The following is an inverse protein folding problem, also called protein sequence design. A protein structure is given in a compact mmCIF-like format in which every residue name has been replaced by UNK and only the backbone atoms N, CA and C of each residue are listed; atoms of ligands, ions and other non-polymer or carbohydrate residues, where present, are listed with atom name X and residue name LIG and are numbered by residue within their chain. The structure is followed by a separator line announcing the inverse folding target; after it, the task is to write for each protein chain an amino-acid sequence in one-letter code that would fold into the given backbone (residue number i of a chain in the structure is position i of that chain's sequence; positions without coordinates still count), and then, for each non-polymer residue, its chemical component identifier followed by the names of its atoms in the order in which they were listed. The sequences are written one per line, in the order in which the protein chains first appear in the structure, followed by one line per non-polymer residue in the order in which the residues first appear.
data_IF_687705449872
#
_entry.id   IF_687705449872
#
_cell.length_a   1.000
_cell.length_b   1.000
_cell.length_c   1.000
_cell.angle_alpha   90.00
_cell.angle_beta   90.00
_cell.angle_gamma   90.00
#
_symmetry.space_group_name_H-M   'P 1'
#
loop_
_entity.id
_entity.type
_entity.pdbx_description
1 polymer ?
#
# COMPACT_ATOMS: atom_id res chain seq x y z
N UNK A 1 -10.51 -13.67 -1.32
CA UNK A 1 -11.59 -13.60 -1.64
C UNK A 1 -11.22 -14.13 -3.55
N UNK A 2 -10.32 -14.61 -3.65
CA UNK A 2 -9.94 -15.01 -4.96
C UNK A 2 -9.32 -16.52 -5.51
N UNK A 3 -9.16 -16.98 -4.05
CA UNK A 3 -8.57 -18.16 -3.81
C UNK A 3 -9.65 -19.16 -4.21
N UNK A 4 -9.10 -20.20 -5.17
CA UNK A 4 -9.90 -21.35 -4.94
C UNK A 4 -10.25 -22.04 -4.03
N UNK A 5 -11.50 -22.60 -3.69
CA UNK A 5 -12.12 -23.63 -2.58
C UNK A 5 -12.80 -24.72 -3.59
N UNK A 6 -12.50 -25.89 -2.79
CA UNK A 6 -12.49 -27.46 -3.21
C UNK A 6 -12.26 -28.09 -4.16
N UNK A 7 -10.77 -26.91 -4.42
CA UNK A 7 -9.76 -27.98 -4.96
C UNK A 7 -9.36 -28.95 -3.58
N UNK A 8 -8.66 -29.93 -4.38
CA UNK A 8 -7.95 -30.74 -3.27
C UNK A 8 -6.67 -30.09 -2.57
N UNK A 9 -5.84 -29.48 -3.44
CA UNK A 9 -4.97 -28.32 -3.29
C UNK A 9 -5.20 -27.34 -2.22
N UNK A 10 -6.46 -26.34 -2.54
CA UNK A 10 -7.19 -25.90 -1.60
C UNK A 10 -6.96 -25.94 -0.30
N UNK A 11 -8.01 -27.46 -0.15
CA UNK A 11 -8.31 -28.12 1.14
C UNK A 11 -6.88 -28.74 2.26
N UNK A 12 -5.52 -28.53 1.19
CA UNK A 12 -4.54 -29.11 1.54
C UNK A 12 -3.89 -28.13 1.88
N UNK A 13 -3.89 -26.93 1.49
CA UNK A 13 -3.49 -25.50 2.19
C UNK A 13 -4.13 -24.79 3.34
N UNK A 14 -5.33 -25.22 3.15
CA UNK A 14 -6.38 -24.76 4.02
C UNK A 14 -5.93 -25.03 5.16
N UNK A 15 -5.92 -26.78 5.51
CA UNK A 15 -5.54 -27.39 6.73
C UNK A 15 -4.72 -27.62 6.70
N UNK A 16 -3.35 -27.18 6.21
CA UNK A 16 -1.74 -26.51 7.04
C UNK A 16 -1.91 -25.31 7.57
N UNK A 17 -2.64 -23.97 6.88
CA UNK A 17 -2.86 -22.77 7.02
C UNK A 17 -3.82 -23.26 8.74
N UNK A 18 -4.49 -23.47 8.56
CA UNK A 18 -5.69 -24.10 9.99
C UNK A 18 -4.75 -24.59 10.76
N UNK A 19 -3.31 -25.63 10.62
CA UNK A 19 -2.40 -26.37 11.49
C UNK A 19 -1.56 -24.98 12.35
N UNK A 20 -1.03 -24.69 10.71
CA UNK A 20 0.16 -23.56 11.21
C UNK A 20 -0.54 -22.51 12.45
N UNK A 21 -2.22 -22.16 12.57
CA UNK A 21 -2.66 -20.82 13.26
C UNK A 21 -3.16 -21.77 14.47
N UNK A 22 -3.72 -22.98 14.35
CA UNK A 22 -3.52 -23.89 15.80
C UNK A 22 -2.57 -24.26 16.82
N UNK A 23 -1.40 -24.35 15.67
CA UNK A 23 -0.21 -24.39 16.68
C UNK A 23 0.73 -22.79 17.09
N UNK A 24 0.28 -21.94 16.43
CA UNK A 24 0.89 -20.15 16.51
C UNK A 24 0.49 -20.11 18.36
N UNK A 25 0.87 -18.82 19.26
CA UNK A 25 1.03 -18.62 20.15
C UNK A 25 -0.26 -18.27 20.85
N UNK A 26 -1.60 -17.95 20.19
CA UNK A 26 -2.93 -18.19 20.33
C UNK A 26 -3.64 -19.15 20.34
N UNK A 27 -3.18 -20.55 19.75
CA UNK A 27 -4.06 -21.88 18.83
C UNK A 27 -4.06 -22.68 20.24
N UNK A 28 -4.94 -23.62 19.95
CA UNK A 28 -5.43 -24.89 20.86
C UNK A 28 -4.16 -25.60 21.22
N UNK A 29 -3.52 -25.62 20.21
CA UNK A 29 -2.10 -26.48 19.70
C UNK A 29 -1.07 -26.03 19.92
N UNK A 30 -0.25 -25.01 20.69
CA UNK A 30 0.18 -24.30 21.03
C UNK A 30 1.45 -25.18 21.56
N UNK A 31 2.55 -25.26 20.47
CA UNK A 31 4.03 -26.01 21.12
C UNK A 31 4.81 -25.53 21.27
N UNK A 32 5.16 -24.06 21.80
CA UNK A 32 5.98 -23.68 22.49
C UNK A 32 5.40 -22.71 23.79
N UNK A 33 5.40 -23.23 24.86
CA UNK A 33 4.85 -22.31 26.24
C UNK A 33 5.25 -20.79 26.06
N UNK A 34 6.47 -20.93 26.17
CA UNK A 34 7.38 -19.29 26.13
C UNK A 34 6.38 -17.82 25.01
N UNK A 35 6.05 -18.43 23.87
CA UNK A 35 5.43 -17.41 23.28
C UNK A 35 3.83 -17.06 23.35
N UNK A 36 3.11 -18.09 23.96
CA UNK A 36 1.84 -18.10 25.11
C UNK A 36 1.56 -17.39 26.08
N UNK A 37 3.14 -17.17 26.66
CA UNK A 37 3.73 -16.10 28.18
C UNK A 37 3.83 -15.13 27.80
N UNK A 38 4.83 -14.54 27.01
CA UNK A 38 4.82 -13.45 26.73
C UNK A 38 3.85 -12.78 25.81
N UNK A 39 2.51 -13.49 24.72
CA UNK A 39 1.30 -13.33 24.81
C UNK A 39 0.51 -12.21 25.84
N UNK A 40 0.15 -13.60 27.18
CA UNK A 40 0.27 -13.26 28.56
C UNK A 40 0.40 -12.09 28.87
N UNK A 41 1.67 -11.52 29.12
CA UNK A 41 2.42 -10.21 29.44
C UNK A 41 1.96 -9.40 28.32
N UNK A 42 2.02 -9.42 27.17
CA UNK A 42 1.74 -8.16 25.80
C UNK A 42 -0.05 -7.85 26.41
N UNK A 43 -0.83 -8.65 26.61
CA UNK A 43 -1.84 -8.41 26.53
C UNK A 43 -2.28 -7.64 28.26
N UNK A 44 -1.74 -7.94 29.44
CA UNK A 44 -1.30 -7.48 30.48
C UNK A 44 -1.33 -6.27 30.69
N UNK A 45 0.00 -5.99 29.89
CA UNK A 45 0.01 -4.26 29.76
C UNK A 45 -1.06 -3.68 29.07
N UNK A 46 -1.57 -4.02 27.94
CA UNK A 46 -2.69 -3.88 26.93
C UNK A 46 -3.97 -2.98 28.34
N UNK A 47 -4.19 -4.11 29.11
CA UNK A 47 -5.21 -4.03 30.00
C UNK A 47 -5.04 -2.96 31.49
N UNK A 48 -3.65 -3.51 31.53
CA UNK A 48 -3.21 -2.09 32.34
C UNK A 48 -3.31 -0.43 32.16
N UNK A 49 -3.15 -0.18 30.75
CA UNK A 49 -3.24 1.14 30.31
C UNK A 49 -5.16 0.87 30.02
N UNK A 50 -6.29 0.39 30.08
CA UNK A 50 -7.35 0.65 30.00
C UNK A 50 -7.73 0.48 31.49
N UNK A 51 -7.29 -0.16 32.56
CA UNK A 51 -7.68 -0.18 33.79
C UNK A 51 -7.27 1.48 34.23
N UNK A 52 -6.65 2.10 34.35
CA UNK A 52 -6.30 3.70 34.42
C UNK A 52 -7.20 4.63 33.68
N UNK A 53 -8.17 4.40 32.80
CA UNK A 53 -9.61 5.36 32.39
C UNK A 53 -10.73 5.23 33.20
N UNK A 54 -10.70 4.28 34.46
CA UNK A 54 -11.71 3.80 34.36
C UNK A 54 -12.31 4.81 36.09
N UNK A 55 -13.12 5.90 36.02
CA UNK A 55 -13.40 6.45 36.75
C UNK A 55 -13.96 5.49 38.53
N UNK A 56 -13.54 5.79 39.72
CA UNK A 56 -14.16 5.75 40.96
C UNK A 56 -14.30 7.32 41.60
N UNK A 57 -15.98 7.34 41.41
CA UNK A 57 -16.43 8.38 41.99
C UNK A 57 -16.53 8.12 43.43
N UNK A 58 -16.67 8.83 44.50
CA UNK A 58 -17.02 8.34 45.89
C UNK A 58 -17.54 10.20 46.01
N UNK A 59 -18.78 10.20 46.75
CA UNK A 59 -19.48 11.83 47.20
C UNK A 59 -19.10 12.00 48.20
N UNK A 60 -18.78 13.62 48.64
CA UNK A 60 -18.94 13.84 49.61
C UNK A 60 -18.40 15.19 49.98
N UNK A 61 -18.49 16.27 50.41
CA UNK A 61 -19.06 17.74 51.66
C UNK A 61 -17.98 18.55 51.06
N UNK A 62 -18.09 20.15 51.01
CA UNK A 62 -17.47 21.58 51.33
C UNK A 62 -16.71 21.61 50.81
N UNK A 63 -15.99 22.98 50.45
CA UNK A 63 -16.73 24.12 50.99
C UNK A 63 -15.21 25.00 49.69
N UNK A 64 -16.25 26.30 49.07
CA UNK A 64 -15.71 26.99 48.33
C UNK A 64 -14.81 27.98 49.28
N UNK A 65 -13.74 28.54 47.85
CA UNK A 65 -13.26 29.78 48.23
C UNK A 65 -12.03 30.07 46.95
N UNK A 66 -11.61 31.24 46.17
CA UNK A 66 -11.02 31.14 44.79
C UNK A 66 -9.48 32.39 44.89
N UNK A 67 -9.09 32.32 43.84
CA UNK A 67 -8.63 33.63 42.65
C UNK A 67 -7.15 33.29 43.06
N UNK A 68 -5.83 33.39 42.41
CA UNK A 68 -5.38 34.68 41.64
C UNK A 68 -4.71 34.39 40.22
N UNK A 69 -5.02 35.20 39.49
CA UNK A 69 -4.70 35.22 38.09
C UNK A 69 -3.23 35.90 38.52
N UNK A 70 -2.00 35.95 37.45
CA UNK A 70 -1.21 36.49 37.16
C UNK A 70 -1.11 36.83 35.42
N UNK A 71 -1.29 37.35 35.15
CA UNK A 71 -1.14 37.91 33.32
C UNK A 71 -0.10 38.94 32.85
N UNK A 72 0.52 38.43 31.62
CA UNK A 72 1.27 39.70 30.94
C UNK A 72 2.22 38.55 30.01
N UNK A 73 2.34 39.33 28.37
CA UNK A 73 1.70 40.18 27.43
C UNK A 73 2.29 39.78 26.43
N UNK A 74 1.57 39.78 24.97
CA UNK A 74 2.31 39.24 24.01
C UNK A 74 3.16 41.01 23.12
N UNK A 75 3.98 40.71 22.38
CA UNK A 75 4.12 41.73 21.70
C UNK A 75 4.58 40.89 20.17
N UNK A 76 3.67 41.77 19.20
CA UNK A 76 3.84 42.03 18.04
C UNK A 76 4.37 42.93 17.56
N UNK A 77 5.36 43.05 16.19
CA UNK A 77 4.66 43.09 14.65
C UNK A 77 6.07 43.59 13.73
N UNK A 78 6.47 43.35 12.63
CA UNK A 78 7.18 43.98 11.08
C UNK A 78 7.31 43.43 10.38
N UNK A 79 6.36 43.54 9.13
CA UNK A 79 6.98 43.09 7.89
C UNK A 79 7.84 44.21 7.17
N UNK A 80 8.57 43.98 6.06
CA UNK A 80 8.87 44.44 5.04
C UNK A 80 9.29 43.88 3.85
N UNK A 81 8.89 44.16 2.22
CA UNK A 81 9.28 43.51 1.12
C UNK A 81 10.15 44.73 0.55
N UNK A 82 11.54 44.04 0.15
CA UNK A 82 11.50 43.91 -1.59
C UNK A 82 12.82 43.90 -1.90
N UNK A 83 12.79 42.74 -3.12
CA UNK A 83 13.58 42.63 -4.33
C UNK A 83 14.59 41.41 -4.35
N UNK A 84 14.84 40.36 -4.53
CA UNK A 84 14.88 39.96 -5.73
C UNK A 84 16.84 39.76 -5.82
N UNK A 85 17.82 38.99 -5.78
CA UNK A 85 18.61 38.41 -6.09
C UNK A 85 18.88 36.93 -5.48
N UNK A 86 19.91 35.82 -6.15
CA UNK A 86 20.52 34.99 -5.69
C UNK A 86 19.93 34.25 -4.75
N UNK A 87 19.81 33.02 -5.01
CA UNK A 87 18.55 31.67 -4.58
C UNK A 87 19.74 30.53 -3.84
N UNK A 88 21.21 30.51 -3.96
CA UNK A 88 21.77 28.97 -4.21
C UNK A 88 22.62 29.28 -2.73
N UNK A 89 23.50 30.18 -2.76
CA UNK A 89 24.24 30.37 -1.60
C UNK A 89 23.64 30.28 0.02
N UNK A 90 22.72 30.49 -0.17
CA UNK A 90 21.81 31.15 1.65
C UNK A 90 21.75 29.37 2.37
N UNK A 91 21.12 28.51 1.42
CA UNK A 91 20.86 26.92 2.09
C UNK A 91 22.24 26.15 2.97
N UNK A 92 23.54 26.86 2.65
CA UNK A 92 24.42 26.13 2.57
C UNK A 92 24.48 26.80 4.22
N UNK A 93 25.03 28.09 4.21
CA UNK A 93 25.44 28.68 5.28
C UNK A 93 23.98 28.37 6.95
N UNK A 94 22.75 27.88 6.28
CA UNK A 94 22.05 28.01 7.17
C UNK A 94 22.17 26.34 8.19
N UNK A 95 22.51 25.63 7.33
CA UNK A 95 22.93 24.48 7.36
C UNK A 95 23.94 23.86 8.08
N UNK A 96 25.22 25.10 8.35
CA UNK A 96 26.29 25.12 8.83
C UNK A 96 26.04 25.97 10.26
N UNK A 97 25.07 26.73 10.44
CA UNK A 97 24.72 27.17 11.30
C UNK A 97 24.06 26.42 12.85
N UNK A 98 23.61 25.40 11.96
CA UNK A 98 23.02 24.44 13.06
C UNK A 98 23.95 23.39 13.86
N UNK A 99 24.82 23.26 12.68
CA UNK A 99 25.91 21.98 13.15
C UNK A 99 26.85 22.32 14.45
N UNK A 100 26.88 23.67 14.09
CA UNK A 100 27.68 24.60 15.52
C UNK A 100 27.13 24.20 16.77
N UNK A 101 26.14 24.65 16.94
CA UNK A 101 24.94 24.70 18.10
C UNK A 101 25.16 23.28 18.67
N UNK A 102 25.33 22.25 17.81
CA UNK A 102 25.58 20.87 18.06
C UNK A 102 26.58 20.16 18.55
N UNK A 103 28.15 20.83 18.36
CA UNK A 103 29.29 20.49 18.38
C UNK A 103 30.34 20.69 19.68
N UNK A 104 29.28 21.53 20.82
CA UNK A 104 29.66 21.90 21.87
C UNK A 104 29.52 21.46 23.21
N UNK A 105 29.18 19.86 23.21
CA UNK A 105 28.96 19.32 24.39
C UNK A 105 28.99 17.71 24.02
N UNK A 106 30.20 17.08 23.34
CA UNK A 106 30.66 15.53 23.45
C UNK A 106 32.04 15.67 23.67
N UNK A 107 32.86 15.39 25.07
CA UNK A 107 33.68 15.23 25.39
C UNK A 107 33.56 13.43 25.40
N UNK A 108 34.95 12.92 25.10
CA UNK A 108 35.11 11.52 25.05
C UNK A 108 34.54 10.79 26.87
N UNK A 109 33.99 9.30 26.18
CA UNK A 109 34.50 8.39 27.04
C UNK A 109 34.23 7.10 26.04
N UNK A 110 35.22 6.27 25.98
CA UNK A 110 35.87 5.11 25.81
C UNK A 110 34.59 4.21 25.09
N UNK A 111 35.45 3.20 24.01
CA UNK A 111 35.56 2.28 23.22
C UNK A 111 34.85 1.13 24.08
N UNK A 112 33.41 0.82 23.58
CA UNK A 112 33.42 -0.89 23.49
C UNK A 112 31.64 -0.72 23.68
N UNK A 113 31.00 -1.20 22.55
CA UNK A 113 30.10 -1.40 22.16
C UNK A 113 29.92 -0.10 20.90
N UNK A 114 30.36 -0.26 20.01
CA UNK A 114 29.72 0.39 18.50
C UNK A 114 29.11 -0.34 17.51
N UNK A 115 29.38 -1.77 17.69
CA UNK A 115 28.77 -2.61 15.91
C UNK A 115 27.54 -3.19 15.81
N UNK A 116 26.27 -2.80 17.04
CA UNK A 116 25.55 -2.63 16.21
C UNK A 116 24.44 -1.54 16.68
N UNK A 117 24.94 -0.66 16.45
CA UNK A 117 24.51 0.67 16.75
C UNK A 117 24.02 1.77 15.41
N UNK A 118 24.32 0.99 14.45
CA UNK A 118 23.65 2.09 12.88
C UNK A 118 22.52 1.98 12.47
N UNK A 119 21.66 0.46 12.31
CA UNK A 119 20.50 0.32 12.37
C UNK A 119 19.25 -0.24 13.58
N UNK A 120 18.15 -0.11 13.46
CA UNK A 120 17.55 -0.89 14.85
C UNK A 120 17.39 -2.44 14.19
N UNK A 121 16.94 -3.16 13.84
CA UNK A 121 16.48 -4.02 12.70
C UNK A 121 17.37 -4.47 11.61
N UNK A 122 16.89 -5.66 11.56
CA UNK A 122 17.31 -6.80 9.95
C UNK A 122 16.21 -5.34 9.06
N UNK A 123 16.28 -5.82 7.50
CA UNK A 123 15.35 -5.58 6.80
C UNK A 123 14.80 -6.51 6.62
N UNK A 124 13.27 -6.37 6.43
CA UNK A 124 12.04 -7.32 6.35
C UNK A 124 11.17 -6.64 5.33
N UNK A 125 10.36 -7.90 5.00
CA UNK A 125 9.11 -7.77 4.33
C UNK A 125 7.76 -6.52 4.59
N UNK A 126 7.92 -6.84 5.72
CA UNK A 126 6.72 -6.06 6.60
C UNK A 126 7.22 -4.73 6.62
N UNK A 127 8.05 -4.07 6.04
CA UNK A 127 8.33 -2.64 6.08
C UNK A 127 8.10 -1.99 5.04
N UNK A 128 7.73 -0.78 4.86
CA UNK A 128 7.63 -0.02 3.62
C UNK A 128 8.78 0.24 3.00
N UNK A 129 8.18 0.07 1.40
CA UNK A 129 9.77 0.15 0.67
C UNK A 129 9.33 1.35 -0.39
N UNK A 130 10.57 1.53 -0.96
CA UNK A 130 10.40 2.97 -2.38
C UNK A 130 11.80 2.19 -3.16
N UNK A 131 11.06 2.60 -4.68
CA UNK A 131 12.20 2.31 -5.34
C UNK A 131 12.56 3.26 -6.07
N UNK A 132 14.11 3.76 -6.12
CA UNK A 132 14.47 4.97 -6.79
C UNK A 132 15.28 4.85 -8.25
N UNK A 133 14.99 5.50 -8.94
CA UNK A 133 15.81 4.95 -10.35
C UNK A 133 16.02 6.08 -11.08
N UNK A 134 17.14 5.97 -12.52
CA UNK A 134 17.10 7.54 -13.10
C UNK A 134 16.36 7.15 -14.17
N UNK A 135 15.79 8.52 -14.38
CA UNK A 135 15.40 8.44 -15.73
C UNK A 135 15.08 8.60 -17.34
N UNK A 136 17.14 8.91 -17.14
CA UNK A 136 17.76 8.43 -18.51
C UNK A 136 18.39 6.83 -18.27
N UNK A 137 18.44 6.35 -18.99
CA UNK A 137 18.76 4.55 -19.35
C UNK A 137 20.62 4.73 -19.16
N UNK A 138 21.37 5.75 -19.15
CA UNK A 138 22.63 5.85 -19.14
C UNK A 138 23.10 6.27 -18.05
N UNK A 139 22.49 6.89 -16.43
CA UNK A 139 23.08 7.37 -14.96
C UNK A 139 22.75 5.87 -14.48
N UNK A 140 24.40 5.98 -13.78
CA UNK A 140 24.66 4.90 -12.98
C UNK A 140 24.06 5.23 -11.25
N UNK A 141 22.95 4.58 -10.58
CA UNK A 141 22.74 4.81 -9.24
C UNK A 141 23.85 5.06 -8.29
N UNK A 142 24.98 4.03 -8.66
CA UNK A 142 25.78 3.77 -8.05
C UNK A 142 27.46 4.53 -8.36
N UNK A 143 26.70 5.94 -8.31
CA UNK A 143 27.55 7.21 -8.62
C UNK A 143 27.31 7.81 -7.16
N UNK A 144 28.60 8.96 -7.34
CA UNK A 144 28.61 10.10 -6.21
C UNK A 144 27.06 10.59 -5.87
N UNK A 145 26.41 11.38 -7.58
CA UNK A 145 25.62 11.83 -7.59
C UNK A 145 24.38 11.32 -7.03
N UNK A 146 24.10 9.65 -7.33
CA UNK A 146 23.34 8.55 -7.61
C UNK A 146 23.03 8.40 -5.60
N UNK A 147 24.31 7.98 -4.95
CA UNK A 147 23.96 8.20 -3.62
C UNK A 147 23.71 9.59 -2.61
N UNK A 148 24.11 10.47 -3.32
CA UNK A 148 23.75 11.98 -3.16
C UNK A 148 21.94 11.90 -3.25
N UNK A 149 21.37 11.64 -4.30
CA UNK A 149 19.72 11.60 -4.82
C UNK A 149 19.22 10.66 -3.67
N UNK A 150 19.59 9.52 -3.65
CA UNK A 150 19.03 8.73 -3.05
C UNK A 150 18.98 9.40 -0.90
N UNK A 151 20.31 9.75 -1.20
CA UNK A 151 20.00 10.47 0.58
C UNK A 151 19.42 11.38 0.55
N UNK A 152 19.19 12.26 -0.46
CA UNK A 152 18.02 13.30 -0.55
C UNK A 152 16.58 12.81 -0.73
N UNK A 153 16.11 11.50 -0.96
CA UNK A 153 15.16 11.33 -1.10
C UNK A 153 14.76 10.97 -0.01
N UNK A 154 15.69 10.27 0.69
CA UNK A 154 15.07 9.73 2.14
C UNK A 154 15.29 11.09 2.65
N UNK A 155 15.87 11.77 3.28
CA UNK A 155 15.62 12.92 3.98
C UNK A 155 14.29 13.57 3.96
N UNK A 156 13.82 14.10 2.32
CA UNK A 156 12.89 14.14 2.13
C UNK A 156 11.68 13.21 2.56
N UNK A 157 12.16 12.38 2.20
CA UNK A 157 10.70 10.81 3.01
C UNK A 157 10.20 11.50 4.19
N UNK A 158 11.71 11.48 5.38
CA UNK A 158 11.77 11.65 6.76
C UNK A 158 11.03 12.92 7.18
N UNK A 159 11.65 13.98 6.32
CA UNK A 159 11.20 15.13 6.52
C UNK A 159 9.35 15.44 7.00
N UNK A 160 8.51 14.57 5.97
CA UNK A 160 7.56 14.56 6.50
C UNK A 160 6.87 14.53 7.97
N UNK A 161 5.84 15.51 8.39
CA UNK A 161 5.79 15.96 9.72
C UNK A 161 4.60 14.32 10.12
N UNK A 162 3.99 13.32 9.64
CA UNK A 162 3.24 12.27 9.37
C UNK A 162 4.93 10.76 10.12
N UNK A 163 5.73 10.84 8.91
CA UNK A 163 7.01 10.49 9.35
C UNK A 163 7.18 10.40 10.56
N UNK A 164 7.38 11.15 11.54
CA UNK A 164 8.10 11.02 12.93
C UNK A 164 7.19 9.91 13.63
N UNK A 165 5.67 9.84 13.91
CA UNK A 165 4.86 9.12 14.05
C UNK A 165 4.80 7.59 13.78
N UNK A 166 5.52 7.55 12.93
CA UNK A 166 5.18 5.91 11.95
C UNK A 166 6.01 5.40 12.16
N UNK A 167 7.40 6.23 12.32
CA UNK A 167 8.47 5.81 12.23
C UNK A 167 9.07 4.70 13.21
N UNK A 168 9.72 3.14 13.66
CA UNK A 168 10.52 2.59 14.10
C UNK A 168 11.30 3.51 15.15
N UNK A 169 11.19 3.43 16.38
CA UNK A 169 12.01 3.97 17.49
C UNK A 169 12.90 3.38 18.41
N UNK A 170 13.76 4.03 17.86
CA UNK A 170 15.23 3.20 19.38
C UNK A 170 14.72 3.40 20.95
N UNK A 171 14.50 2.81 21.56
CA UNK A 171 14.56 2.93 23.31
C UNK A 171 16.19 3.04 23.81
N UNK A 172 16.50 3.91 23.69
CA UNK A 172 17.80 4.20 24.55
C UNK A 172 17.48 4.17 26.04
N UNK A 173 17.93 2.91 27.01
CA UNK A 173 18.10 3.27 28.43
C UNK A 173 18.50 4.38 28.93
N UNK A 174 17.55 5.97 28.69
CA UNK A 174 18.08 7.02 29.47
C UNK A 174 16.66 7.99 28.67
N UNK A 175 16.47 9.03 29.73
CA UNK A 175 15.23 9.88 30.12
C UNK A 175 15.15 11.07 29.06
N UNK A 176 15.28 10.61 28.04
CA UNK A 176 15.22 12.05 26.39
C UNK A 176 15.59 11.35 25.34
N UNK A 177 14.86 11.71 24.12
CA UNK A 177 14.73 11.17 22.44
C UNK A 177 14.85 9.87 22.22
N UNK A 178 13.08 9.85 21.89
CA UNK A 178 13.42 8.54 21.08
C UNK A 178 13.59 9.01 19.55
N UNK A 179 14.89 8.76 19.27
CA UNK A 179 15.57 9.04 17.89
C UNK A 179 15.08 7.91 16.61
N UNK A 180 14.63 8.48 15.72
CA UNK A 180 14.32 7.83 14.61
C UNK A 180 15.18 7.11 13.46
N UNK A 181 14.65 5.46 13.86
CA UNK A 181 15.67 4.39 13.07
C UNK A 181 15.96 4.89 11.73
N UNK A 182 17.37 4.58 11.13
CA UNK A 182 17.74 4.85 9.79
C UNK A 182 17.07 3.87 8.86
N UNK A 183 17.41 4.41 7.43
CA UNK A 183 16.55 3.71 6.33
C UNK A 183 17.69 2.74 5.81
N UNK A 184 16.65 1.62 5.13
CA UNK A 184 18.04 0.39 4.50
C UNK A 184 18.06 1.00 3.21
N UNK A 185 19.06 1.98 3.18
CA UNK A 185 19.51 2.14 1.58
C UNK A 185 20.98 1.97 0.98
N UNK A 186 21.07 1.48 -0.24
CA UNK A 186 22.61 1.69 -0.52
C UNK A 186 23.55 2.54 -0.47
N UNK A 187 23.01 3.86 -0.22
CA UNK A 187 23.60 4.86 0.00
C UNK A 187 24.24 4.95 2.07
N UNK A 188 23.11 4.33 2.67
CA UNK A 188 23.54 4.21 4.55
C UNK A 188 24.15 3.09 4.58
N UNK A 189 24.11 1.95 3.55
CA UNK A 189 25.18 0.98 3.94
C UNK A 189 26.57 1.06 3.45
N UNK A 190 26.80 1.92 2.28
CA UNK A 190 28.12 2.38 1.78
C UNK A 190 28.96 2.94 2.45
N UNK A 191 27.63 4.59 3.27
CA UNK A 191 28.13 5.02 4.41
C UNK A 191 28.89 4.33 6.04
N UNK A 192 28.04 3.21 6.04
CA UNK A 192 28.19 2.48 7.09
C UNK A 192 29.56 1.71 7.12
N UNK A 193 29.27 0.72 5.84
CA UNK A 193 31.02 0.03 5.36
C UNK A 193 32.58 0.84 5.23
N UNK A 194 32.07 1.98 5.24
CA UNK A 194 33.06 3.24 5.17
C UNK A 194 33.32 3.71 6.30
N UNK A 195 32.57 3.56 7.42
CA UNK A 195 32.95 4.05 8.95
C UNK A 195 32.48 5.52 8.94
N UNK A 196 31.45 5.98 7.95
CA UNK A 196 31.09 7.29 7.42
C UNK A 196 29.26 7.97 8.46
N UNK A 197 29.35 8.30 9.41
CA UNK A 197 28.16 8.93 9.60
C UNK A 197 27.12 9.37 9.54
N UNK A 198 26.98 9.61 8.06
CA UNK A 198 26.19 10.05 7.39
C UNK A 198 26.29 9.62 5.79
N UNK A 199 25.32 9.05 4.65
CA UNK A 199 25.04 9.38 3.69
C UNK A 199 26.20 10.67 2.53
N UNK A 200 25.89 11.74 3.22
CA UNK A 200 26.89 12.69 2.63
C UNK A 200 28.29 13.18 2.64
N UNK A 201 28.78 11.94 3.12
CA UNK A 201 29.98 12.19 3.62
C UNK A 201 30.54 10.36 2.49
N UNK A 202 29.72 10.53 2.13
CA UNK A 202 30.10 9.37 0.86
C UNK A 202 31.40 9.85 -0.38
N UNK A 203 32.26 9.01 -0.40
CA UNK A 203 33.24 9.89 -1.40
C UNK A 203 33.33 8.44 -2.49
N UNK A 204 33.83 8.92 -3.86
CA UNK A 204 33.88 8.35 -5.02
C UNK A 204 35.04 6.56 -4.62
N UNK A 205 35.97 7.07 -4.02
CA UNK A 205 36.75 5.83 -3.39
C UNK A 205 36.56 4.94 -2.13
N UNK A 206 35.30 5.30 -1.78
CA UNK A 206 34.23 4.55 -1.16
C UNK A 206 33.71 3.62 -1.79
N UNK A 207 33.10 4.11 -2.70
CA UNK A 207 32.17 3.44 -4.12
C UNK A 207 33.02 2.29 -4.27
N UNK A 208 34.26 2.62 -5.00
CA UNK A 208 35.12 1.50 -5.64
C UNK A 208 35.57 0.40 -4.89
N UNK A 209 35.77 0.91 -3.21
CA UNK A 209 35.87 0.21 -2.67
C UNK A 209 34.97 -1.27 -2.56
N UNK A 210 33.71 -0.29 -1.93
CA UNK A 210 32.91 -1.11 -1.77
C UNK A 210 32.01 -2.21 -2.86
N UNK A 211 31.83 -1.70 -4.25
CA UNK A 211 32.18 -1.89 -5.25
C UNK A 211 32.90 -3.57 -5.86
N UNK A 212 34.21 -3.49 -5.36
CA UNK A 212 35.17 -4.29 -5.51
C UNK A 212 34.53 -5.36 -4.67
N UNK A 213 34.62 -5.10 -3.47
CA UNK A 213 33.97 -6.28 -2.15
C UNK A 213 32.87 -6.78 -2.58
N UNK A 214 31.19 -6.23 -3.27
CA UNK A 214 30.33 -6.61 -3.73
C UNK A 214 30.70 -7.81 -5.33
N UNK A 215 31.47 -7.40 -5.62
CA UNK A 215 32.23 -8.49 -6.70
C UNK A 215 32.96 -9.30 -6.48
N UNK A 216 33.87 -9.33 -5.30
CA UNK A 216 34.29 -10.05 -4.82
C UNK A 216 33.18 -11.30 -3.75
N UNK A 217 32.24 -10.85 -3.33
CA UNK A 217 31.42 -11.57 -2.57
C UNK A 217 30.11 -12.15 -3.48
N UNK A 218 30.44 -12.15 -4.74
CA UNK A 218 28.95 -12.08 -5.91
C UNK A 218 28.91 -13.22 -5.76
N UNK A 219 30.44 -13.83 -5.95
CA UNK A 219 30.86 -15.68 -6.11
C UNK A 219 30.36 -16.38 -5.64
N UNK A 220 29.93 -16.12 -3.83
CA UNK A 220 29.56 -16.89 -3.00
C UNK A 220 27.85 -16.53 -3.13
N UNK A 221 27.21 -15.61 -3.88
CA UNK A 221 25.68 -15.37 -3.42
C UNK A 221 25.44 -16.05 -4.43
N UNK A 222 24.23 -16.55 -4.77
CA UNK A 222 23.20 -16.66 -3.63
C UNK A 222 23.22 -18.13 -2.38
N UNK A 223 24.09 -18.85 -2.95
CA UNK A 223 24.83 -19.58 -1.71
C UNK A 223 26.24 -20.47 -2.38
N UNK A 224 27.18 -20.37 -1.14
CA UNK A 224 26.63 -20.50 0.33
C UNK A 224 26.13 -19.22 1.11
N UNK A 225 26.94 -18.08 0.71
CA UNK A 225 26.22 -17.00 1.31
C UNK A 225 24.56 -16.54 1.96
N UNK A 226 24.54 -17.27 3.11
CA UNK A 226 23.50 -17.13 3.69
C UNK A 226 22.80 -16.00 4.60
N UNK A 227 21.75 -15.16 4.91
CA UNK A 227 21.47 -14.18 5.66
C UNK A 227 22.36 -14.25 7.21
N UNK A 228 21.95 -15.56 7.78
CA UNK A 228 22.48 -15.94 8.84
C UNK A 228 23.93 -16.58 8.74
N UNK A 229 24.74 -16.29 7.77
CA UNK A 229 26.03 -16.48 7.70
C UNK A 229 26.71 -16.39 8.98
N UNK A 230 27.27 -15.68 9.72
CA UNK A 230 27.96 -14.75 10.79
C UNK A 230 27.71 -16.24 12.17
N UNK A 231 26.27 -16.92 11.96
CA UNK A 231 26.36 -17.86 12.75
C UNK A 231 26.07 -19.13 12.39
N UNK A 232 26.17 -19.53 11.26
CA UNK A 232 26.42 -20.69 10.59
C UNK A 232 28.15 -20.93 10.62
N UNK A 233 28.51 -22.08 11.03
CA UNK A 233 30.08 -22.64 10.60
C UNK A 233 29.81 -23.06 9.39
N UNK A 234 28.82 -23.67 8.35
CA UNK A 234 29.39 -24.48 7.12
C UNK A 234 29.70 -22.63 6.39
N UNK A 235 28.87 -22.20 6.29
CA UNK A 235 28.95 -20.77 5.70
C UNK A 235 30.69 -19.86 5.72
N UNK A 236 30.50 -19.85 7.22
CA UNK A 236 32.07 -19.16 7.61
C UNK A 236 33.34 -20.08 7.14
N UNK A 237 33.00 -21.28 7.28
CA UNK A 237 34.18 -21.90 6.36
C UNK A 237 34.57 -22.09 4.58
N UNK A 238 33.54 -21.68 4.02
CA UNK A 238 33.52 -21.46 2.38
C UNK A 238 33.32 -19.67 2.36
N UNK A 239 33.15 -18.97 2.81
CA UNK A 239 33.12 -17.49 2.83
C UNK A 239 33.61 -16.91 3.43
N UNK A 240 34.63 -16.02 3.13
CA UNK A 240 35.49 -14.93 3.49
C UNK A 240 35.08 -13.92 4.48
N UNK A 241 34.97 -13.66 6.00
CA UNK A 241 34.89 -12.91 6.60
C UNK A 241 34.58 -11.51 6.60
N UNK A 242 34.90 -10.61 4.80
CA UNK A 242 34.62 -9.60 4.53
C UNK A 242 33.69 -10.00 4.02
N UNK A 243 32.80 -10.61 3.41
CA UNK A 243 31.39 -10.88 2.66
C UNK A 243 30.38 -11.18 3.89
N UNK A 244 30.74 -11.47 5.17
CA UNK A 244 29.63 -11.89 6.00
C UNK A 244 29.74 -10.16 7.09
N UNK A 245 30.63 -9.69 7.11
CA UNK A 245 30.69 -8.55 7.70
C UNK A 245 29.28 -7.99 7.55
N UNK A 246 28.84 -8.05 9.21
CA UNK A 246 27.98 -7.26 9.49
C UNK A 246 26.21 -7.70 8.42
N UNK A 247 26.47 -8.78 8.13
CA UNK A 247 25.79 -8.99 6.75
C UNK A 247 25.17 -8.07 6.24
N UNK A 248 25.87 -6.99 6.00
CA UNK A 248 25.73 -5.84 4.71
C UNK A 248 26.15 -6.46 3.49
N UNK A 249 27.00 -6.88 2.74
CA UNK A 249 27.21 -7.35 1.55
C UNK A 249 25.84 -8.26 0.80
N UNK A 250 25.49 -8.98 1.99
CA UNK A 250 24.27 -10.04 1.67
C UNK A 250 22.81 -8.90 1.76
N UNK A 251 22.83 -7.83 2.13
CA UNK A 251 21.54 -6.99 2.28
C UNK A 251 22.00 -6.21 0.96
N UNK A 252 22.84 -6.30 1.21
CA UNK A 252 23.09 -5.15 -0.53
C UNK A 252 22.60 -5.88 -1.61
N UNK A 253 23.11 -7.21 -1.68
CA UNK A 253 23.20 -8.33 -3.23
C UNK A 253 21.29 -8.29 -3.14
N UNK A 254 21.35 -9.23 -1.86
CA UNK A 254 19.85 -9.23 -2.25
C UNK A 254 18.52 -8.68 -2.47
N UNK A 255 18.68 -7.83 -1.32
CA UNK A 255 17.28 -6.20 -0.80
C UNK A 255 17.10 -4.98 -1.70
N UNK A 256 18.53 -4.88 -2.02
CA UNK A 256 18.78 -2.72 -2.07
C UNK A 256 18.84 -3.06 -3.57
N UNK A 257 19.70 -3.60 -4.19
CA UNK A 257 20.75 -3.01 -5.40
C UNK A 257 19.81 -4.25 -6.31
N UNK A 258 19.33 -4.14 -8.20
CA UNK A 258 19.51 -4.91 -9.12
C UNK A 258 19.72 -6.28 -9.25
N UNK A 259 19.36 -6.87 -9.46
CA UNK A 259 19.46 -8.40 -10.04
C UNK A 259 21.18 -8.70 -11.13
N UNK A 260 20.74 -7.20 -11.96
CA UNK A 260 21.64 -6.79 -13.11
C UNK A 260 22.75 -6.22 -12.58
N UNK A 261 22.62 -5.84 -11.91
CA UNK A 261 23.83 -4.84 -11.21
C UNK A 261 25.38 -5.48 -11.42
N UNK A 262 25.67 -6.32 -10.80
CA UNK A 262 27.06 -7.51 -10.59
C UNK A 262 26.08 -8.85 -10.75
N UNK A 263 26.47 -8.76 -12.58
CA UNK A 263 26.36 -9.99 -13.04
C UNK A 263 27.60 -11.27 -12.50
N UNK A 264 27.03 -12.43 -12.59
CA UNK A 264 27.68 -13.76 -11.65
C UNK A 264 28.82 -14.05 -12.68
N UNK A 265 29.99 -14.28 -12.08
CA UNK A 265 31.45 -14.57 -13.31
C UNK A 265 31.48 -15.31 -14.27
N UNK A 266 30.16 -15.64 -14.77
CA UNK A 266 30.11 -16.72 -15.69
C UNK A 266 29.35 -16.04 -17.20
N UNK A 267 29.15 -14.68 -16.53
CA UNK A 267 28.71 -13.87 -17.92
C UNK A 267 29.50 -12.86 -18.94
N UNK A 268 30.94 -13.50 -18.49
CA UNK A 268 31.73 -12.65 -19.13
C UNK A 268 32.08 -11.38 -20.80
N UNK A 269 31.02 -12.14 -20.92
CA UNK A 269 30.74 -11.21 -22.72
C UNK A 269 29.92 -10.33 -22.94
N UNK A 270 29.43 -9.93 -21.78
CA UNK A 270 29.10 -8.46 -21.74
C UNK A 270 29.60 -7.35 -21.54
N UNK A 271 29.87 -6.21 -22.15
CA UNK A 271 30.59 -5.46 -21.43
C UNK A 271 30.59 -4.86 -20.31
N UNK A 272 31.99 -4.14 -19.18
CA UNK A 272 32.17 -4.51 -18.24
C UNK A 272 31.58 -2.80 -17.52
N UNK A 273 29.94 -2.71 -17.79
CA UNK A 273 29.27 -1.59 -17.02
C UNK A 273 28.63 -2.21 -16.24
N UNK A 274 28.83 -2.26 -14.85
CA UNK A 274 27.89 -2.56 -13.68
C UNK A 274 27.44 -1.16 -13.43
N UNK A 275 26.36 -0.98 -14.09
CA UNK A 275 25.02 0.14 -13.75
C UNK A 275 23.70 -0.48 -13.22
N UNK A 276 23.67 0.33 -12.10
CA UNK A 276 22.62 0.22 -11.54
C UNK A 276 21.68 1.37 -11.81
N UNK A 277 20.49 0.34 -12.27
CA UNK A 277 19.39 1.18 -12.89
C UNK A 277 18.13 1.61 -11.59
N UNK A 278 18.09 0.62 -10.77
CA UNK A 278 17.15 1.30 -9.39
C UNK A 278 17.59 0.17 -8.67
N UNK A 279 17.35 1.33 -7.11
CA UNK A 279 17.89 1.19 -6.15
C UNK A 279 16.57 1.25 -5.25
N UNK A 280 16.53 0.08 -4.27
CA UNK A 280 15.80 0.26 -3.01
C UNK A 280 15.60 0.93 -1.78
N UNK A 281 15.07 1.34 -1.06
CA UNK A 281 15.13 2.20 -0.15
C UNK A 281 13.93 1.84 1.05
N UNK A 282 14.63 1.03 1.95
CA UNK A 282 13.43 0.60 3.01
C UNK A 282 13.27 1.17 4.16
N UNK A 283 12.18 1.73 4.12
CA UNK A 283 12.28 2.46 5.41
C UNK A 283 11.69 1.86 6.54
N UNK A 284 11.91 2.63 7.92
CA UNK A 284 11.46 2.17 9.12
C UNK A 284 9.97 2.21 9.84
N UNK A 285 9.56 2.08 8.39
CA UNK A 285 7.96 2.24 8.96
C UNK A 285 7.61 0.63 8.42
N UNK A 286 6.67 0.61 9.20
CA UNK A 286 5.59 -0.51 8.92
C UNK A 286 4.93 -0.28 7.96
N UNK A 287 4.47 -2.01 6.99
CA UNK A 287 3.63 -1.54 5.59
C UNK A 287 2.58 -1.46 6.05
N UNK A 288 1.46 -0.73 6.56
CA UNK A 288 -0.14 -0.96 6.80
C UNK A 288 -0.88 0.07 6.62
N UNK A 289 -2.06 -0.22 6.82
CA UNK A 289 -3.01 1.02 6.69
C UNK A 289 -2.95 2.21 7.46
N UNK A 290 -2.25 1.95 8.25
CA UNK A 290 -1.79 3.58 9.10
C UNK A 290 -1.04 4.49 8.01
N UNK A 291 -0.30 4.13 7.24
CA UNK A 291 1.04 5.00 6.24
C UNK A 291 -0.29 5.76 5.15
N UNK A 292 -1.27 5.52 5.00
CA UNK A 292 -2.26 6.36 4.35
C UNK A 292 -2.30 7.89 4.45
N UNK A 293 -2.13 8.84 5.38
CA UNK A 293 -1.75 9.99 5.19
C UNK A 293 -0.79 10.51 5.27
N UNK A 294 0.17 9.67 5.31
CA UNK A 294 1.75 9.79 5.17
C UNK A 294 1.45 9.86 3.17
N UNK A 295 1.08 9.01 2.78
CA UNK A 295 0.89 8.33 1.42
C UNK A 295 0.65 9.73 0.54
N UNK A 296 -0.67 10.14 1.23
CA UNK A 296 -1.32 11.31 0.75
C UNK A 296 -0.45 12.63 0.18
N UNK A 297 0.65 13.09 1.58
CA UNK A 297 1.46 14.10 1.39
C UNK A 297 2.10 14.04 0.21
N UNK A 298 2.91 12.88 0.50
CA UNK A 298 3.86 12.18 -0.80
C UNK A 298 3.52 12.52 -1.87
N UNK A 299 1.98 12.28 -2.21
CA UNK A 299 1.43 12.04 -3.66
C UNK A 299 1.50 13.27 -4.24
N UNK A 300 1.13 14.52 -3.46
CA UNK A 300 1.35 15.66 -4.07
C UNK A 300 2.30 16.11 -4.23
N UNK A 301 3.81 15.91 -3.58
CA UNK A 301 5.38 16.28 -3.80
C UNK A 301 6.08 15.65 -4.70
N UNK A 302 6.42 15.94 -5.88
CA UNK A 302 7.61 15.34 -6.78
C UNK A 302 8.46 15.19 -6.07
N UNK A 303 8.85 13.98 -5.39
CA UNK A 303 10.08 13.33 -5.27
C UNK A 303 11.04 12.87 -6.22
N UNK A 304 11.95 14.21 -6.78
CA UNK A 304 12.83 13.79 -7.44
C UNK A 304 14.29 14.99 -7.42
N UNK A 305 15.45 14.39 -7.45
CA UNK A 305 16.68 14.74 -7.72
C UNK A 305 17.83 14.61 -8.68
N UNK A 306 17.78 15.75 -9.53
CA UNK A 306 18.15 15.88 -10.56
C UNK A 306 17.57 14.76 -11.28
N UNK A 307 18.48 14.19 -11.98
CA UNK A 307 17.98 13.01 -13.19
C UNK A 307 17.17 11.69 -12.35
N UNK A 308 17.32 11.59 -11.19
CA UNK A 308 16.92 11.14 -10.50
C UNK A 308 15.16 10.89 -9.67
N UNK A 309 14.16 9.72 -10.01
CA UNK A 309 13.19 10.05 -9.44
C UNK A 309 12.90 8.47 -8.65
N UNK A 310 11.88 9.04 -7.77
CA UNK A 310 10.49 7.89 -7.12
C UNK A 310 10.45 6.60 -8.29
N UNK A 311 10.48 5.81 -8.44
CA UNK A 311 9.84 5.04 -9.82
C UNK A 311 8.32 4.56 -8.97
N UNK A 312 8.70 4.11 -7.66
CA UNK A 312 7.72 3.07 -7.03
C UNK A 312 7.60 3.37 -5.48
N UNK A 313 6.19 2.66 -4.93
CA UNK A 313 6.43 2.59 -3.20
C UNK A 313 5.39 1.79 -3.06
N UNK A 314 5.68 0.88 -2.52
CA UNK A 314 4.85 0.24 -1.37
C UNK A 314 4.87 0.27 0.39
N UNK A 315 3.87 0.57 0.60
CA UNK A 315 3.60 1.13 1.81
C UNK A 315 2.38 0.37 2.69
N UNK A 316 2.17 -0.80 1.63
CA UNK A 316 0.87 -1.68 2.52
C UNK A 316 -0.04 -1.07 2.20
N UNK A 317 -0.73 -0.36 1.38
CA UNK A 317 -2.17 0.26 1.30
C UNK A 317 -3.15 -0.48 0.38
N UNK A 318 -2.16 -0.60 -0.56
CA UNK A 318 -3.02 -1.51 -2.20
C UNK A 318 -4.71 -1.99 -1.36
N UNK A 319 -4.69 -2.41 -0.58
CA UNK A 319 -6.17 -2.31 -0.45
C UNK A 319 -7.34 -1.85 0.00
N UNK A 320 -6.35 -0.86 0.94
CA UNK A 320 -7.49 0.54 1.45
C UNK A 320 -7.18 1.50 0.29
N UNK A 321 -6.26 1.23 -0.35
CA UNK A 321 -6.41 2.21 -1.60
C UNK A 321 -7.91 2.37 -2.54
N UNK A 322 -7.67 1.16 -3.06
CA UNK A 322 -8.56 0.12 -4.09
C UNK A 322 -9.79 0.31 -3.24
N UNK A 323 -10.66 0.31 -2.41
CA UNK A 323 -11.82 0.24 -1.24
C UNK A 323 -12.16 1.99 -1.25
N UNK A 324 -11.19 2.86 -1.16
CA UNK A 324 -11.73 3.95 -0.91
C UNK A 324 -11.71 5.03 -2.91
N UNK A 325 -10.94 4.03 -3.81
CA UNK A 325 -10.78 4.91 -5.17
C UNK A 325 -12.04 4.15 -5.80
N UNK A 326 -12.61 2.64 -5.39
CA UNK A 326 -13.99 2.33 -6.00
C UNK A 326 -15.19 3.52 -5.18
N UNK A 327 -15.27 4.25 -4.25
CA UNK A 327 -16.56 4.87 -3.71
C UNK A 327 -16.00 5.98 -4.62
N UNK A 328 -14.69 6.58 -4.66
CA UNK A 328 -14.30 7.65 -5.00
C UNK A 328 -14.70 7.79 -6.59
N UNK A 329 -14.67 6.91 -7.50
CA UNK A 329 -15.06 6.15 -8.66
C UNK A 329 -16.40 5.96 -8.65
N UNK A 330 -16.87 6.00 -7.95
CA UNK A 330 -18.69 5.74 -8.06
C UNK A 330 -19.43 6.58 -8.97
N UNK A 331 -18.96 8.07 -9.15
CA UNK A 331 -19.43 8.67 -9.76
C UNK A 331 -19.53 8.76 -11.20
N UNK A 332 -18.49 8.15 -11.46
CA UNK A 332 -18.30 7.39 -12.76
C UNK A 332 -19.55 6.26 -13.13
N UNK A 333 -19.58 5.62 -12.54
CA UNK A 333 -21.18 4.48 -12.38
C UNK A 333 -22.46 5.37 -12.60
N UNK A 334 -22.38 6.57 -11.84
CA UNK A 334 -23.46 7.31 -11.75
C UNK A 334 -23.80 8.32 -13.67
N UNK A 335 -22.47 8.60 -13.52
CA UNK A 335 -21.88 9.08 -15.34
C UNK A 335 -22.76 8.53 -16.29
N UNK A 336 -22.18 7.29 -16.32
CA UNK A 336 -22.76 6.16 -17.17
C UNK A 336 -24.40 5.39 -17.13
N UNK A 337 -25.03 5.27 -15.73
CA UNK A 337 -26.35 5.24 -15.37
C UNK A 337 -27.33 6.35 -15.73
N UNK A 338 -26.52 7.95 -15.66
CA UNK A 338 -27.28 9.07 -16.70
C UNK A 338 -27.29 8.95 -18.22
N UNK A 339 -25.96 8.55 -18.59
CA UNK A 339 -26.51 8.76 -20.03
C UNK A 339 -27.26 7.27 -20.99
N UNK A 340 -27.45 6.31 -20.10
CA UNK A 340 -28.10 4.87 -20.67
C UNK A 340 -29.68 5.63 -20.22
N UNK A 341 -29.81 6.36 -19.39
CA UNK A 341 -30.98 6.72 -18.73
C UNK A 341 -31.43 7.98 -20.06
N UNK A 342 -30.49 9.17 -20.61
CA UNK A 342 -30.71 10.36 -21.61
C UNK A 342 -31.31 9.23 -23.04
N UNK A 343 -30.53 8.25 -23.29
CA UNK A 343 -30.55 7.45 -24.23
C UNK A 343 -31.86 6.79 -24.76
N UNK A 344 -32.61 6.39 -23.65
CA UNK A 344 -33.68 5.63 -23.24
C UNK A 344 -34.74 6.77 -23.67
N UNK A 345 -34.38 8.30 -22.47
CA UNK A 345 -35.59 8.90 -23.14
C UNK A 345 -35.60 9.51 -24.51
N UNK A 346 -34.32 9.31 -25.32
CA UNK A 346 -34.01 9.84 -26.41
C UNK A 346 -35.05 9.30 -27.57
N UNK A 347 -34.69 7.89 -27.29
CA UNK A 347 -35.21 6.95 -27.72
C UNK A 347 -37.12 6.45 -28.04
N UNK A 348 -37.29 6.54 -26.65
CA UNK A 348 -38.89 6.38 -26.21
C UNK A 348 -39.86 7.74 -26.45
N UNK A 349 -39.20 8.86 -26.24
CA UNK A 349 -39.99 10.17 -26.30
C UNK A 349 -40.68 10.70 -25.03
N UNK A 350 -40.56 9.27 -24.14
CA UNK A 350 -41.56 9.44 -23.13
C UNK A 350 -41.44 9.63 -21.52
N UNK A 351 -41.45 10.15 -20.84
CA UNK A 351 -40.43 10.27 -19.63
C UNK A 351 -41.32 9.52 -18.28
N UNK A 352 -42.17 8.91 -18.68
CA UNK A 352 -43.10 8.08 -18.08
C UNK A 352 -42.73 6.64 -17.72
N UNK A 353 -42.28 6.20 -19.21
CA UNK A 353 -42.00 4.82 -20.00
C UNK A 353 -40.40 4.78 -19.45
N UNK A 354 -39.62 6.26 -19.15
CA UNK A 354 -38.12 5.68 -18.75
C UNK A 354 -38.57 5.75 -17.55
N UNK A 355 -38.82 6.89 -16.45
CA UNK A 355 -38.77 6.63 -14.89
C UNK A 355 -39.50 4.97 -14.56
N UNK A 356 -40.29 4.35 -15.66
CA UNK A 356 -40.74 2.99 -15.19
C UNK A 356 -39.79 2.34 -15.39
N UNK A 357 -38.80 1.78 -16.85
CA UNK A 357 -38.18 1.34 -16.83
C UNK A 357 -36.68 1.29 -15.70
N UNK A 358 -36.92 2.50 -15.17
CA UNK A 358 -35.37 2.86 -14.79
C UNK A 358 -35.90 2.28 -13.47
N UNK A 359 -37.16 2.28 -12.43
CA UNK A 359 -37.33 2.26 -11.20
C UNK A 359 -37.67 0.20 -11.35
N UNK A 360 -38.24 -0.20 -12.30
CA UNK A 360 -37.79 -1.73 -12.81
C UNK A 360 -36.57 -2.43 -12.40
N UNK A 361 -35.85 -1.78 -12.81
CA UNK A 361 -34.55 -2.42 -12.87
C UNK A 361 -33.55 -2.11 -11.60
N UNK A 362 -34.17 -0.91 -11.01
CA UNK A 362 -33.29 -0.53 -9.45
C UNK A 362 -34.74 -1.63 -8.61
N UNK A 363 -35.46 -2.25 -8.86
CA UNK A 363 -36.29 -3.09 -7.86
C UNK A 363 -35.87 -4.13 -7.90
N UNK A 364 -35.26 -4.73 -9.49
CA UNK A 364 -35.09 -6.28 -9.64
C UNK A 364 -33.48 -6.35 -8.84
N UNK A 365 -32.38 -5.24 -9.47
CA UNK A 365 -31.56 -5.30 -8.62
C UNK A 365 -31.46 -5.29 -6.76
N UNK A 366 -32.33 -5.03 -6.29
CA UNK A 366 -32.51 -4.79 -4.93
C UNK A 366 -33.29 -5.91 -4.34
N UNK A 367 -34.11 -6.60 -5.11
CA UNK A 367 -34.53 -7.97 -4.96
C UNK A 367 -33.39 -8.98 -4.99
N UNK A 368 -33.04 -8.90 -6.04
CA UNK A 368 -31.86 -9.69 -6.00
C UNK A 368 -30.61 -9.86 -4.86
N UNK A 369 -30.25 -8.41 -4.68
CA UNK A 369 -29.80 -8.99 -3.23
C UNK A 369 -30.31 -9.39 -2.10
N UNK A 370 -31.28 -8.78 -1.89
CA UNK A 370 -32.19 -8.99 -0.77
C UNK A 370 -32.18 -11.13 -0.98
N UNK A 371 -32.38 -11.39 -1.93
CA UNK A 371 -32.12 -13.10 -2.14
C UNK A 371 -30.59 -13.31 -2.22
N UNK A 372 -30.06 -12.64 -2.42
CA UNK A 372 -28.39 -13.14 -2.02
C UNK A 372 -28.16 -12.40 -0.71
N UNK A 373 -28.53 -11.93 0.14
CA UNK A 373 -28.31 -11.99 1.18
C UNK A 373 -28.86 -12.66 2.67
N UNK A 374 -30.48 -12.71 1.98
CA UNK A 374 -31.69 -12.82 3.12
C UNK A 374 -31.66 -14.49 2.80
N UNK A 375 -31.52 -15.14 1.83
CA UNK A 375 -32.56 -16.13 1.52
C UNK A 375 -31.34 -17.04 1.15
N UNK A 376 -30.01 -16.30 0.27
CA UNK A 376 -28.96 -17.75 0.47
C UNK A 376 -27.92 -17.30 1.37
N UNK A 377 -27.62 -16.48 2.16
CA UNK A 377 -27.17 -15.67 3.38
C UNK A 377 -25.55 -15.88 2.82
N UNK A 378 -25.16 -15.69 1.95
CA UNK A 378 -23.60 -14.96 1.62
C UNK A 378 -23.39 -13.88 2.32
N UNK A 379 -22.49 -14.10 3.26
CA UNK A 379 -21.88 -13.07 3.74
C UNK A 379 -20.56 -12.38 3.14
N UNK A 380 -20.32 -13.09 2.54
CA UNK A 380 -19.01 -12.23 1.22
C UNK A 380 -19.46 -11.45 0.08
N UNK A 381 -19.39 -10.12 -0.03
CA UNK A 381 -19.72 -9.48 -1.34
C UNK A 381 -18.71 -9.04 -2.14
N UNK A 382 -18.34 -9.41 -3.18
CA UNK A 382 -17.09 -9.15 -3.86
C UNK A 382 -17.58 -8.04 -4.44
N UNK A 383 -16.19 -6.73 -5.07
CA UNK A 383 -16.63 -5.88 -5.62
C UNK A 383 -16.84 -5.83 -6.94
N UNK A 384 -16.96 -7.04 -7.95
CA UNK A 384 -17.01 -7.55 -9.12
C UNK A 384 -18.81 -7.21 -8.88
N UNK A 385 -19.38 -7.87 -8.08
CA UNK A 385 -21.28 -7.83 -8.10
C UNK A 385 -21.20 -6.32 -8.54
N UNK A 386 -20.69 -5.05 -8.10
CA UNK A 386 -21.01 -3.68 -8.52
C UNK A 386 -21.39 -3.62 -9.88
N UNK A 387 -20.27 -4.66 -10.89
CA UNK A 387 -20.73 -4.68 -12.54
C UNK A 387 -22.11 -5.23 -12.94
N UNK A 388 -22.53 -6.00 -12.01
CA UNK A 388 -23.51 -6.39 -12.08
C UNK A 388 -24.88 -5.66 -12.20
N UNK A 389 -24.68 -4.27 -11.81
CA UNK A 389 -25.85 -3.39 -12.25
C UNK A 389 -25.52 -2.95 -13.41
N UNK A 390 -24.36 -2.08 -13.67
CA UNK A 390 -23.56 -2.28 -15.09
C UNK A 390 -24.44 -2.84 -16.09
N UNK A 391 -24.28 -3.91 -16.17
CA UNK A 391 -24.72 -5.21 -17.13
C UNK A 391 -25.92 -5.02 -17.26
N UNK A 392 -26.97 -5.09 -15.68
CA UNK A 392 -28.43 -4.86 -15.85
C UNK A 392 -29.30 -3.35 -16.14
N UNK A 393 -28.77 -2.40 -16.08
CA UNK A 393 -28.92 -1.35 -16.62
C UNK A 393 -28.88 -1.39 -18.44
N UNK A 394 -28.09 -1.99 -19.04
CA UNK A 394 -27.72 -2.31 -20.62
C UNK A 394 -28.79 -3.17 -20.80
N UNK A 395 -29.07 -4.54 -20.27
CA UNK A 395 -30.32 -5.41 -20.46
C UNK A 395 -31.15 -5.02 -20.55
N UNK A 396 -31.39 -4.28 -19.34
CA UNK A 396 -33.27 -3.72 -19.02
C UNK A 396 -33.75 -2.73 -20.08
N UNK A 397 -32.36 -1.85 -20.76
CA UNK A 397 -32.71 -1.02 -21.67
C UNK A 397 -32.97 -1.54 -22.82
N UNK A 398 -32.84 -2.69 -23.65
CA UNK A 398 -32.27 -3.65 -24.49
C UNK A 398 -34.11 -3.81 -24.84
N UNK A 399 -34.18 -4.52 -23.83
CA UNK A 399 -36.27 -5.26 -23.24
C UNK A 399 -37.05 -3.91 -23.70
N UNK A 400 -36.48 -3.04 -23.06
CA UNK A 400 -37.92 -1.36 -23.33
C UNK A 400 -37.23 -1.65 -24.40
N UNK A 401 -36.36 -0.91 -25.48
CA UNK A 401 -36.16 -0.72 -26.91
C UNK A 401 -37.37 -1.78 -27.76
N UNK A 402 -37.00 -2.57 -27.78
CA UNK A 402 -37.53 -4.18 -28.16
C UNK A 402 -39.48 -4.09 -27.79
N UNK A 403 -39.75 -3.54 -26.88
CA UNK A 403 -41.22 -3.42 -26.58
C UNK A 403 -41.57 -1.98 -27.14
N UNK A 404 -41.00 -1.44 -27.15
CA UNK A 404 -41.63 -0.06 -27.74
C UNK A 404 -41.54 0.02 -29.20
N UNK A 405 -40.63 -0.42 -29.90
CA UNK A 405 -40.66 -1.22 -31.42
C UNK A 405 -41.62 -2.06 -32.02
N UNK A 406 -42.18 -2.86 -31.27
CA UNK A 406 -42.76 -4.10 -31.25
C UNK A 406 -44.28 -2.98 -31.07
N UNK A 407 -44.78 -2.30 -30.23
CA UNK A 407 -46.04 -1.57 -30.01
C UNK A 407 -46.12 -0.88 -31.03
N UNK A 408 -45.14 -0.03 -31.51
CA UNK A 408 -45.40 1.39 -32.69
C UNK A 408 -45.60 0.75 -34.18
N UNK A 409 -44.72 -1.06 -33.96
CA UNK A 409 -45.26 -1.41 -35.08
C UNK A 409 -46.56 -1.77 -35.69
N UNK A 410 -47.31 -2.74 -34.47
CA UNK A 410 -48.41 -3.40 -33.87
C UNK A 410 -49.53 -2.00 -34.36
N UNK A 411 -49.23 -0.62 -33.61
CA UNK A 411 -50.06 0.07 -33.45
C UNK A 411 -50.31 1.15 -34.91
N UNK A 412 -49.25 0.79 -35.53
CA UNK A 412 -49.31 0.73 -37.15
C UNK A 412 -50.04 0.34 -37.62
N UNK A 413 -49.96 -1.08 -37.72
CA UNK A 413 -51.12 -1.68 -38.33
C UNK A 413 -51.96 -2.17 -38.61
N UNK A 414 -52.47 -1.83 -36.66
CA UNK A 414 -53.96 -2.31 -36.53
C UNK A 414 -54.76 -1.02 -35.97
N UNK A 415 -54.52 0.40 -36.30
CA UNK A 415 -54.99 1.38 -36.63
C UNK A 415 -56.95 1.51 -36.77
N UNK A 416 -57.47 0.28 -37.66
CA UNK A 416 -58.57 0.02 -38.00
C UNK A 416 -59.37 -0.84 -37.15
N UNK A 417 -59.08 -1.70 -36.27
CA UNK A 417 -59.94 -3.16 -35.68
C UNK A 417 -59.68 -3.52 -34.78
N UNK A 418 -59.42 -2.79 -33.30
CA UNK A 418 -59.36 -3.74 -32.21
C UNK A 418 -58.91 -2.47 -30.95
N UNK A 419 -60.15 -2.93 -30.14
CA UNK A 419 -60.08 -2.46 -28.36
C UNK A 419 -58.29 -2.58 -28.21
N UNK A 420 -57.55 -1.55 -27.19
CA UNK A 420 -56.70 -1.76 -26.56
C UNK A 420 -55.90 -2.69 -25.80
N UNK A 421 -57.18 -3.61 -25.27
CA UNK A 421 -56.65 -5.34 -25.08
C UNK A 421 -56.16 -6.28 -25.92
N UNK A 422 -56.26 -5.93 -27.01
CA UNK A 422 -55.80 -6.80 -28.50
C UNK A 422 -54.95 -6.73 -28.53
N UNK A 423 -54.56 -5.07 -28.62
CA UNK A 423 -52.96 -4.92 -29.07
C UNK A 423 -52.17 -4.82 -27.95
N UNK A 424 -52.48 -4.84 -27.05
CA UNK A 424 -51.69 -5.32 -25.86
C UNK A 424 -51.36 -6.84 -26.02
N UNK A 425 -52.76 -7.87 -26.21
CA UNK A 425 -52.21 -9.24 -26.09
C UNK A 425 -51.48 -9.63 -27.59
N UNK A 426 -51.14 -8.70 -28.73
CA UNK A 426 -50.37 -9.28 -29.77
C UNK A 426 -49.01 -9.12 -29.89
N UNK A 427 -48.94 -7.57 -29.00
CA UNK A 427 -47.61 -7.05 -29.11
C UNK A 427 -46.56 -7.72 -28.06
N UNK A 428 -47.41 -8.23 -26.37
CA UNK A 428 -46.83 -9.25 -25.94
C UNK A 428 -46.63 -10.61 -26.43
N UNK A 429 -47.43 -11.01 -27.38
CA UNK A 429 -47.24 -12.64 -28.19
C UNK A 429 -45.65 -12.72 -29.19
N UNK A 430 -45.55 -11.42 -29.15
CA UNK A 430 -44.62 -11.34 -30.57
C UNK A 430 -43.24 -10.78 -29.44
N UNK A 431 -43.59 -9.81 -28.62
CA UNK A 431 -42.43 -9.55 -28.22
C UNK A 431 -41.86 -10.38 -26.72
N UNK A 432 -42.52 -10.28 -26.26
CA UNK A 432 -42.33 -11.71 -24.90
C UNK A 432 -41.31 -12.90 -25.24
N UNK A 433 -41.69 -13.63 -26.39
CA UNK A 433 -40.42 -14.74 -26.65
C UNK A 433 -38.90 -14.43 -26.84
N UNK A 434 -39.31 -13.05 -27.94
CA UNK A 434 -37.39 -12.57 -27.90
C UNK A 434 -37.06 -12.20 -26.38
N UNK A 435 -37.64 -11.25 -25.75
CA UNK A 435 -36.90 -10.85 -24.31
C UNK A 435 -36.58 -11.68 -23.49
N UNK A 436 -37.51 -12.69 -23.65
CA UNK A 436 -37.37 -14.24 -22.65
C UNK A 436 -36.47 -15.20 -23.19
N UNK A 437 -35.82 -15.14 -24.11
CA UNK A 437 -34.67 -15.99 -25.14
C UNK A 437 -33.45 -14.99 -24.12
N UNK A 438 -33.61 -13.24 -24.34
CA UNK A 438 -32.20 -12.79 -24.24
C UNK A 438 -31.70 -12.89 -23.11
N UNK A 439 -32.62 -12.31 -22.42
CA UNK A 439 -32.74 -12.36 -20.72
C UNK A 439 -32.51 -13.91 -20.30
N UNK A 440 -32.84 -14.93 -20.59
CA UNK A 440 -32.71 -16.52 -20.50
C UNK A 440 -31.25 -17.02 -20.33
N UNK A 441 -30.80 -16.50 -21.86
CA UNK A 441 -29.27 -16.86 -22.44
C UNK A 441 -28.05 -15.79 -21.64
N UNK A 442 -28.61 -14.60 -21.47
CA UNK A 442 -27.98 -14.05 -20.25
C UNK A 442 -27.45 -14.60 -18.89
N UNK A 443 -28.84 -15.09 -18.49
CA UNK A 443 -29.16 -15.28 -16.86
C UNK A 443 -28.07 -16.69 -16.73
N UNK A 444 -28.50 -17.64 -17.88
CA UNK A 444 -27.64 -19.12 -18.19
C UNK A 444 -26.38 -19.04 -18.13
N UNK A 445 -26.13 -17.80 -18.67
CA UNK A 445 -24.57 -17.73 -18.88
C UNK A 445 -23.41 -17.17 -17.23
N UNK A 446 -24.29 -16.49 -16.60
CA UNK A 446 -24.19 -15.90 -15.48
C UNK A 446 -24.13 -17.28 -14.64
N UNK A 447 -25.66 -18.09 -14.57
CA UNK A 447 -25.53 -18.95 -13.69
C UNK A 447 -24.09 -20.73 -13.87
N UNK A 448 -23.78 -20.39 -14.99
CA UNK A 448 -22.88 -21.06 -15.40
C UNK A 448 -21.58 -21.21 -14.69
N UNK A 449 -21.41 -19.68 -14.43
CA UNK A 449 -20.00 -19.26 -13.41
C UNK A 449 -20.26 -19.77 -12.57
N UNK A 450 -21.11 -20.46 -11.70
CA UNK A 450 -21.21 -20.92 -10.20
C UNK A 450 -20.50 -22.20 -10.44
N UNK A 451 -20.11 -23.33 -11.54
CA UNK A 451 -19.30 -24.29 -11.80
C UNK A 451 -17.92 -23.98 -11.38
N UNK A 452 -17.44 -23.11 -11.19
CA UNK A 452 -15.88 -22.16 -10.95
C UNK A 452 -15.70 -22.57 -9.76
N UNK A 453 -14.27 -22.90 -9.48
CA UNK A 453 -14.13 -23.00 -7.76
C UNK A 453 -13.41 -21.34 -7.26
N UNK A 454 -13.56 -20.51 -7.83
CA UNK A 454 -12.89 -19.32 -7.61
C UNK A 454 -14.09 -18.71 -6.98
N UNK A 455 -13.99 -18.13 -5.89
CA UNK A 455 -15.03 -17.72 -4.37
C UNK A 455 -15.51 -16.42 -5.05
N UNK A 456 -15.32 -15.52 -5.99
CA UNK A 456 -15.63 -14.47 -6.28
C UNK A 456 -15.67 -14.27 -7.33
N UNK A 457 -15.89 -15.35 -8.60
CA UNK A 457 -16.47 -15.71 -9.37
C UNK A 457 -18.27 -16.29 -9.52
N UNK A 458 -18.18 -17.41 -8.62
CA UNK A 458 -19.24 -18.18 -8.25
C UNK A 458 -19.98 -16.89 -7.06
N UNK A 459 -20.07 -15.90 -6.93
CA UNK A 459 -20.41 -15.17 -5.71
C UNK A 459 -20.95 -13.70 -6.90
N UNK A 460 -20.26 -13.71 -8.38
CA UNK A 460 -20.41 -12.88 -8.66
C UNK A 460 -21.74 -13.43 -9.78
#
# INVERSE_FOLDING_TARGET
GFEARGTPVAQRLTAWYNLMKATGARGELTDNPLEYYNYLLQTAKLNSTEAFNGTRTIPGVLRKKPKKKNRKKNKKFGKNTTDIESVDEDQWDEIMKLKKNKSLTEQHDNHRHLDDSFFCNLPSSAYSRVIVGSEQEEENLWSRKGVLAQCHIDAALRANPEFSSLCETRSESGPKKHECCRSWSPANYVAFLANRTTCLQVTEKDLSKIEELLQRCSYYYPNPLTPDCAQDFNCQKQVPPECYAHNAPYHLLHYLVDTDFILPYNAVNRTNTTLLKSAMIILPIAASSATLNFYKDISSTSLTYGSFKVLGMELGLKSTLFDRLIVSDSFLLLFGFTFVTVCIWAYTSSVVLTISTIMAVVFSLGISYAVYTLVLKLTFFPFMNLLAVIVAVGIGADDAFIFCKVWEQDKQQKISDGGLTRLIQDTMKHAVPSMFVTSLTTAVAFFASIVSNVTAINCF
#
